data_IF_071040745016
#
_entry.id   IF_071040745016
#
_cell.length_a   1.000
_cell.length_b   1.000
_cell.length_c   1.000
_cell.angle_alpha   90.00
_cell.angle_beta   90.00
_cell.angle_gamma   90.00
#
_symmetry.space_group_name_H-M   'P 1'
#
loop_
_entity.id
_entity.type
_entity.pdbx_description
1 polymer ?
#
# COMPACT_ATOMS: atom_id res chain seq x y z
N UNK A 1 -27.34 -13.18 -10.35
CA UNK A 1 -26.02 -13.59 -9.42
C UNK A 1 -24.40 -12.98 -9.64
N UNK A 2 -24.25 -12.21 -9.12
CA UNK A 2 -22.84 -11.08 -9.17
C UNK A 2 -21.93 -12.46 -8.66
N UNK A 3 -20.97 -12.79 -8.76
CA UNK A 3 -19.81 -13.65 -8.89
C UNK A 3 -18.48 -12.56 -7.85
N UNK A 4 -18.58 -13.01 -6.89
CA UNK A 4 -17.54 -12.52 -6.41
C UNK A 4 -16.24 -12.52 -6.24
N UNK A 5 -15.64 -11.62 -6.73
CA UNK A 5 -13.73 -11.98 -7.00
C UNK A 5 -13.52 -12.25 -6.10
N UNK A 6 -12.30 -13.15 -6.47
CA UNK A 6 -11.43 -14.06 -5.70
C UNK A 6 -10.71 -13.13 -4.58
N UNK A 7 -10.58 -13.26 -3.52
CA UNK A 7 -9.55 -12.23 -2.74
C UNK A 7 -8.86 -12.84 -2.87
N UNK A 8 -7.85 -12.48 -3.18
CA UNK A 8 -6.38 -13.60 -3.30
C UNK A 8 -5.49 -13.48 -2.11
N UNK A 9 -6.26 -14.58 -1.03
CA UNK A 9 -5.34 -15.20 -0.06
C UNK A 9 -4.54 -15.90 -0.83
N UNK A 10 -3.34 -15.64 -1.46
CA UNK A 10 -2.14 -16.62 -2.59
C UNK A 10 -0.98 -16.21 -0.77
N UNK A 11 -1.34 -17.58 -0.17
CA UNK A 11 -0.07 -18.25 0.70
C UNK A 11 0.31 -19.19 -0.98
N UNK A 12 1.02 -18.41 -1.61
CA UNK A 12 1.80 -18.98 -2.61
C UNK A 12 3.58 -19.10 -2.53
N UNK A 13 4.30 -19.74 -1.76
CA UNK A 13 4.97 -20.40 -1.47
C UNK A 13 6.33 -19.63 -0.92
N UNK A 14 6.31 -19.17 0.68
CA UNK A 14 7.45 -19.17 1.15
C UNK A 14 7.84 -17.59 0.79
N UNK A 15 7.83 -16.43 -0.23
CA UNK A 15 7.14 -15.42 -0.60
C UNK A 15 6.55 -14.66 -0.24
N UNK A 16 6.91 -14.18 1.06
CA UNK A 16 5.86 -13.23 1.68
C UNK A 16 6.02 -11.69 1.14
N UNK A 17 4.84 -11.69 0.07
CA UNK A 17 5.22 -10.21 -0.42
C UNK A 17 5.59 -8.96 -0.03
N UNK A 18 6.58 -8.29 -0.25
CA UNK A 18 7.33 -7.41 0.54
C UNK A 18 6.40 -6.30 0.81
N UNK A 19 6.27 -5.76 1.32
CA UNK A 19 5.20 -4.77 1.62
C UNK A 19 5.92 -3.49 1.06
N UNK A 20 5.18 -2.44 -0.64
CA UNK A 20 5.96 -1.92 -0.97
C UNK A 20 5.31 -0.70 -0.60
N UNK A 21 5.57 0.78 -0.93
CA UNK A 21 4.86 1.76 -0.24
C UNK A 21 5.76 2.94 -1.13
N UNK A 22 4.80 4.23 -1.67
CA UNK A 22 5.21 5.26 -2.19
C UNK A 22 6.46 6.12 -1.20
N UNK A 23 7.22 6.41 -2.04
CA UNK A 23 8.11 7.38 -1.22
C UNK A 23 8.55 9.06 -2.31
N UNK A 24 8.09 9.92 -1.04
CA UNK A 24 8.18 11.23 -1.82
C UNK A 24 10.16 11.16 -1.41
N UNK A 25 11.11 11.21 -2.53
CA UNK A 25 12.29 11.83 -2.44
C UNK A 25 13.19 12.62 -2.86
N UNK A 26 12.31 13.41 -3.49
CA UNK A 26 12.45 14.89 -3.81
C UNK A 26 11.06 15.79 -4.25
N UNK A 27 11.12 16.77 -4.97
CA UNK A 27 10.25 17.52 -5.87
C UNK A 27 10.17 16.55 -6.42
N UNK A 28 9.07 16.05 -7.43
CA UNK A 28 8.41 15.61 -8.73
C UNK A 28 9.17 13.63 -8.42
N UNK A 29 9.35 13.50 -7.35
CA UNK A 29 10.29 12.35 -7.46
C UNK A 29 9.78 11.68 -6.76
N UNK A 30 8.72 10.63 -6.85
CA UNK A 30 8.07 9.54 -6.26
C UNK A 30 8.74 8.02 -6.61
N UNK A 31 9.08 7.44 -5.51
CA UNK A 31 9.78 5.78 -5.72
C UNK A 31 8.82 4.82 -5.25
N UNK A 32 9.02 3.71 -5.73
CA UNK A 32 7.98 2.39 -5.27
C UNK A 32 9.12 1.73 -4.28
N UNK A 33 9.18 1.54 -2.70
CA UNK A 33 10.66 0.93 -2.28
C UNK A 33 9.82 0.21 -1.01
N UNK A 34 10.38 -0.83 -0.58
CA UNK A 34 9.77 -1.71 0.51
C UNK A 34 9.47 -0.87 1.71
N UNK A 35 8.68 -0.97 2.37
CA UNK A 35 8.14 -0.67 3.56
C UNK A 35 7.49 -1.94 4.73
N UNK A 36 8.57 -1.58 6.13
CA UNK A 36 8.54 -2.83 6.80
C UNK A 36 7.68 -2.12 7.97
N UNK A 37 6.22 -2.68 7.96
CA UNK A 37 5.16 -2.24 8.79
C UNK A 37 5.68 -2.75 10.84
N UNK A 38 5.32 -1.02 11.19
CA UNK A 38 6.08 -1.50 12.56
C UNK A 38 4.94 -2.04 13.07
N UNK A 39 5.51 -2.73 14.35
CA UNK A 39 4.32 -3.71 15.39
C UNK A 39 3.10 -2.87 15.66
N UNK A 40 2.06 -3.52 15.65
CA UNK A 40 0.31 -2.63 15.71
C UNK A 40 0.68 -2.59 17.33
N UNK A 41 -0.48 -1.16 17.64
CA UNK A 41 -0.85 -0.90 19.36
C UNK A 41 -1.71 -1.79 19.47
N UNK A 42 -2.59 -1.60 20.54
CA UNK A 42 -3.56 -2.15 21.04
C UNK A 42 -5.17 -1.97 20.54
N UNK A 43 -5.01 -0.72 19.68
CA UNK A 43 -6.29 -0.35 18.78
C UNK A 43 -6.07 0.04 17.42
N UNK A 44 -4.88 -0.49 17.01
CA UNK A 44 -4.41 -0.55 15.27
C UNK A 44 -5.20 -1.64 14.37
N UNK A 45 -5.29 -0.93 13.31
CA UNK A 45 -5.49 -2.61 12.08
C UNK A 45 -4.81 -2.21 10.95
N UNK A 46 -4.36 -3.35 10.68
CA UNK A 46 -3.58 -3.52 9.81
C UNK A 46 -4.65 -3.73 8.18
N UNK A 47 -4.57 -2.55 7.29
CA UNK A 47 -5.53 -2.56 6.23
C UNK A 47 -4.65 -3.22 5.08
N UNK A 48 -4.96 -4.08 4.00
CA UNK A 48 -4.27 -3.69 2.44
C UNK A 48 -5.25 -3.09 2.18
N UNK A 49 -4.49 -2.41 1.67
CA UNK A 49 -5.06 -1.62 0.48
C UNK A 49 -5.06 -1.73 -0.73
N UNK A 50 -6.34 -1.57 -1.19
CA UNK A 50 -6.63 -2.07 -2.87
C UNK A 50 -6.79 -0.58 -3.83
N UNK A 51 -7.04 0.29 -3.40
CA UNK A 51 -7.31 1.18 -4.25
C UNK A 51 -6.59 2.64 -2.97
N UNK A 52 -6.30 3.74 -3.70
CA UNK A 52 -6.04 4.76 -3.40
C UNK A 52 -6.31 6.31 -3.88
N UNK A 53 -7.32 6.87 -3.69
CA UNK A 53 -7.45 8.58 -4.45
C UNK A 53 -6.63 9.34 -4.04
N UNK A 54 -5.76 10.26 -5.16
CA UNK A 54 -4.91 11.44 -4.84
C UNK A 54 -6.28 12.70 -4.93
N UNK A 55 -5.80 13.15 -3.81
CA UNK A 55 -6.49 14.81 -3.69
C UNK A 55 -5.62 15.50 -4.01
N UNK A 56 -6.17 16.85 -4.50
CA UNK A 56 -5.53 17.82 -5.33
C UNK A 56 -4.50 18.48 -4.02
N UNK A 57 -4.74 18.18 -2.89
CA UNK A 57 -3.08 18.77 -2.06
C UNK A 57 -2.18 17.82 -2.42
N UNK A 58 -2.58 16.62 -2.64
CA UNK A 58 -1.31 15.42 -2.78
C UNK A 58 -0.67 15.79 -3.89
N UNK A 59 -1.43 16.31 -4.87
CA UNK A 59 -1.00 16.74 -6.47
C UNK A 59 -0.05 18.03 -6.04
N UNK A 60 -0.02 18.64 -5.43
CA UNK A 60 1.12 19.96 -5.15
C UNK A 60 2.64 19.09 -4.75
N UNK A 61 2.42 18.51 -3.75
CA UNK A 61 3.06 17.68 -3.05
C UNK A 61 4.57 16.77 -3.95
N UNK A 62 3.30 16.12 -4.82
CA UNK A 62 4.65 15.22 -5.85
C UNK A 62 4.86 16.26 -7.10
N UNK A 63 4.31 16.97 -7.10
CA UNK A 63 4.68 18.35 -8.66
C UNK A 63 5.73 19.04 -7.84
#
# INVERSE_FOLDING_TARGET
MGKGGKSATEENNGEVAENMAAWLCGVNTLRIQPFKLPPLGPQDVRVSIKAVGICVVAMYIIS
#
